data_IF_395514554983
#
_entry.id   IF_395514554983
#
_cell.length_a   1.000
_cell.length_b   1.000
_cell.length_c   1.000
_cell.angle_alpha   90.00
_cell.angle_beta   90.00
_cell.angle_gamma   90.00
#
_symmetry.space_group_name_H-M   'P 1'
#
loop_
_entity.id
_entity.type
_entity.pdbx_description
1 polymer ?
#
# COMPACT_ATOMS: atom_id res chain seq x y z
N UNK A 1 21.72 21.44 -5.43
CA UNK A 1 21.20 21.38 -6.36
C UNK A 1 20.91 20.39 -5.59
N UNK A 2 20.05 19.59 -4.47
CA UNK A 2 20.05 18.45 -3.84
C UNK A 2 19.44 17.67 -5.06
N UNK A 3 19.95 16.59 -5.69
CA UNK A 3 18.86 15.50 -6.36
C UNK A 3 17.40 15.14 -5.74
N UNK A 4 16.77 15.39 -6.55
CA UNK A 4 15.15 14.31 -6.03
C UNK A 4 15.16 13.40 -6.03
N UNK A 5 15.09 13.37 -4.35
CA UNK A 5 15.54 11.88 -3.60
C UNK A 5 14.21 10.78 -3.61
N UNK A 6 13.08 11.24 -4.72
CA UNK A 6 12.28 10.52 -5.18
C UNK A 6 11.60 10.42 -6.50
N UNK A 7 10.98 9.66 -7.07
CA UNK A 7 10.56 9.58 -8.42
C UNK A 7 9.70 10.76 -8.20
N UNK A 8 8.91 11.90 -9.06
CA UNK A 8 8.03 12.71 -9.54
C UNK A 8 7.47 12.08 -10.09
N UNK A 9 6.04 12.32 -10.17
CA UNK A 9 4.81 11.85 -10.98
C UNK A 9 4.01 12.90 -11.12
N UNK A 10 3.17 13.23 -12.32
CA UNK A 10 2.74 14.13 -12.40
C UNK A 10 0.77 13.85 -11.57
N UNK A 11 0.09 15.11 -11.86
CA UNK A 11 -1.46 15.09 -11.69
C UNK A 11 -2.17 13.54 -12.57
N UNK A 12 -1.55 14.23 -13.67
CA UNK A 12 -2.45 12.95 -14.95
C UNK A 12 -1.63 11.62 -14.61
N UNK A 13 -0.47 11.50 -14.17
CA UNK A 13 0.35 9.83 -13.92
C UNK A 13 -0.92 9.11 -12.62
N UNK A 14 -1.05 10.64 -11.22
CA UNK A 14 -1.53 9.86 -10.29
C UNK A 14 -3.11 9.61 -10.07
N UNK A 15 -3.76 10.58 -10.87
CA UNK A 15 -5.27 10.51 -11.10
C UNK A 15 -5.79 9.65 -11.96
N UNK A 16 -4.97 9.50 -13.36
CA UNK A 16 -5.37 9.03 -14.48
C UNK A 16 -7.11 9.45 -14.58
N UNK A 17 -6.83 10.78 -14.65
CA UNK A 17 -7.89 11.24 -15.10
C UNK A 17 -9.37 11.31 -14.25
N UNK A 18 -9.22 10.74 -13.13
CA UNK A 18 -10.41 10.40 -12.15
C UNK A 18 -10.29 11.86 -10.80
N UNK A 19 -11.51 11.95 -10.77
CA UNK A 19 -11.52 13.40 -9.55
C UNK A 19 -11.34 12.75 -8.50
N UNK A 20 -10.16 14.15 -7.00
CA UNK A 20 -10.41 13.17 -5.67
C UNK A 20 -11.59 12.54 -5.29
N UNK A 21 -12.46 12.15 -5.05
CA UNK A 21 -13.43 11.69 -4.52
C UNK A 21 -13.82 10.32 -5.46
N UNK A 22 -13.17 10.07 -6.42
CA UNK A 22 -13.72 8.80 -7.23
C UNK A 22 -11.69 8.18 -6.81
N UNK A 23 -10.80 8.70 -5.85
CA UNK A 23 -9.77 7.73 -5.49
C UNK A 23 -9.68 7.24 -4.36
N UNK A 24 -9.51 5.79 -4.34
CA UNK A 24 -9.44 5.20 -3.22
C UNK A 24 -7.76 4.84 -3.08
N UNK A 25 -7.39 4.37 -2.09
CA UNK A 25 -5.84 4.19 -1.15
C UNK A 25 -6.21 2.88 -0.25
N UNK A 26 -5.36 2.34 0.05
CA UNK A 26 -5.26 1.23 0.76
C UNK A 26 -3.75 0.77 0.77
N UNK A 27 -3.74 0.14 1.76
CA UNK A 27 -1.71 -1.02 1.76
C UNK A 27 -2.35 -2.15 3.01
N UNK A 28 -1.41 -2.94 2.61
CA UNK A 28 -1.22 -4.06 3.25
C UNK A 28 -2.29 -5.00 3.51
N UNK A 29 -2.90 -5.72 2.45
CA UNK A 29 -3.79 -6.70 2.61
C UNK A 29 -3.44 -7.90 2.82
N UNK A 30 -2.52 -8.44 2.90
CA UNK A 30 -1.60 -10.21 3.31
C UNK A 30 -2.74 -10.86 2.71
N UNK A 31 -3.37 -10.85 1.29
CA UNK A 31 -3.86 -12.08 1.18
C UNK A 31 -3.28 -13.49 1.51
N UNK A 32 -3.81 -14.46 1.56
CA UNK A 32 -3.57 -15.78 2.05
C UNK A 32 -2.24 -15.76 2.90
N UNK A 33 -2.21 -14.50 3.84
CA UNK A 33 -0.75 -14.62 4.75
C UNK A 33 -1.24 -15.01 6.17
N UNK A 34 -1.47 -16.09 6.41
CA UNK A 34 -1.82 -16.72 7.80
C UNK A 34 -1.78 -16.17 8.95
N UNK A 35 -0.39 -16.03 9.07
CA UNK A 35 0.22 -15.59 10.16
C UNK A 35 0.08 -13.77 9.96
N UNK A 36 -0.16 -12.88 9.27
CA UNK A 36 -1.02 -11.92 9.63
C UNK A 36 -1.83 -12.02 10.63
N UNK A 37 -2.80 -12.69 10.49
CA UNK A 37 -3.62 -12.95 11.68
C UNK A 37 -3.25 -13.07 13.24
N UNK A 38 -2.19 -13.77 13.28
CA UNK A 38 -1.04 -13.59 14.28
C UNK A 38 -0.38 -12.19 14.85
N UNK A 39 0.19 -11.86 13.91
CA UNK A 39 1.44 -10.52 14.07
C UNK A 39 0.20 -9.49 14.11
N UNK A 40 -0.71 -9.09 13.36
CA UNK A 40 -1.36 -7.95 14.02
C UNK A 40 -2.70 -7.98 14.25
N UNK A 41 -3.14 -9.04 15.11
CA UNK A 41 -4.59 -9.46 15.59
C UNK A 41 -5.53 -9.30 15.59
N UNK A 42 -5.50 -9.65 13.91
CA UNK A 42 -6.87 -9.15 13.00
C UNK A 42 -7.51 -10.72 13.35
N UNK A 43 -8.78 -9.72 13.60
CA UNK A 43 -10.12 -10.48 14.12
C UNK A 43 -11.02 -11.45 13.72
N UNK A 44 -9.48 -12.76 12.98
CA UNK A 44 -10.10 -14.01 12.69
C UNK A 44 -9.29 -14.81 13.18
N UNK A 45 -9.53 -16.45 12.96
CA UNK A 45 -9.17 -17.52 13.58
C UNK A 45 -7.86 -17.82 13.39
N UNK A 46 -6.68 -17.98 13.87
CA UNK A 46 -5.78 -18.24 13.61
C UNK A 46 -5.23 -19.84 12.84
N UNK A 47 -6.08 -20.14 11.51
CA UNK A 47 -5.93 -20.82 10.53
C UNK A 47 -6.06 -21.24 9.11
N UNK A 48 -6.23 -22.27 8.48
CA UNK A 48 -6.47 -22.07 7.03
C UNK A 48 -7.73 -21.79 6.72
N UNK A 49 -8.43 -22.10 7.76
CA UNK A 49 -10.36 -21.64 7.36
C UNK A 49 -10.47 -19.92 7.77
N UNK A 50 -9.90 -19.26 8.96
CA UNK A 50 -10.11 -18.16 8.91
C UNK A 50 -9.19 -17.57 8.16
N UNK A 51 -7.98 -17.66 7.75
CA UNK A 51 -6.91 -16.98 6.69
C UNK A 51 -8.11 -16.59 5.17
N UNK A 52 -9.02 -17.88 5.29
CA UNK A 52 -10.19 -17.70 3.91
C UNK A 52 -10.99 -16.84 4.25
N UNK A 53 -11.52 -16.76 5.40
CA UNK A 53 -12.55 -15.83 6.02
C UNK A 53 -12.18 -14.35 5.92
N UNK A 54 -10.88 -14.03 5.94
CA UNK A 54 -10.16 -12.99 6.36
C UNK A 54 -10.27 -12.07 4.78
N UNK A 55 -9.70 -13.18 4.13
CA UNK A 55 -9.62 -13.18 2.26
C UNK A 55 -10.68 -12.86 1.50
N UNK A 56 -11.77 -13.21 2.15
CA UNK A 56 -13.22 -12.78 1.91
C UNK A 56 -13.94 -11.76 2.65
N UNK A 57 -13.46 -11.51 3.26
CA UNK A 57 -13.63 -10.15 4.32
C UNK A 57 -13.10 -9.10 3.86
N UNK A 58 -11.58 -9.06 3.61
CA UNK A 58 -11.30 -8.23 2.91
C UNK A 58 -12.15 -7.30 0.80
N UNK A 59 -11.89 -8.45 0.38
CA UNK A 59 -12.65 -8.55 -1.17
C UNK A 59 -13.57 -7.95 -1.21
N UNK A 60 -14.55 -8.11 -0.44
CA UNK A 60 -16.20 -7.85 -0.10
C UNK A 60 -15.97 -6.21 0.17
N UNK A 61 -14.58 -5.52 0.69
CA UNK A 61 -14.37 -4.04 0.54
C UNK A 61 -14.46 -3.37 -0.68
N UNK A 62 -13.54 -4.15 -1.63
CA UNK A 62 -13.52 -3.84 -2.70
C UNK A 62 -15.03 -4.12 -3.26
N UNK A 63 -15.73 -4.94 -3.10
CA UNK A 63 -16.56 -5.49 -3.85
C UNK A 63 -17.81 -3.86 -3.83
N UNK A 64 -17.84 -3.57 -2.29
CA UNK A 64 -18.60 -2.03 -1.93
C UNK A 64 -18.07 -1.05 -2.73
N UNK A 65 -16.72 -0.54 -3.29
CA UNK A 65 -16.37 0.63 -4.15
C UNK A 65 -17.65 0.43 -5.18
N UNK A 66 -16.84 2.12 -5.70
CA UNK A 66 -18.05 2.32 -7.29
C UNK A 66 -16.91 1.35 -7.83
N UNK A 67 -18.09 1.34 -9.44
CA UNK A 67 -17.56 0.80 -10.25
C UNK A 67 -16.30 1.25 -11.51
N UNK A 68 -16.89 2.48 -10.91
CA UNK A 68 -15.93 4.07 -11.91
C UNK A 68 -14.85 4.67 -10.90
N UNK A 69 -13.84 3.90 -10.11
CA UNK A 69 -13.00 4.50 -9.64
C UNK A 69 -11.24 4.29 -9.96
N UNK A 70 -10.37 4.51 -9.34
CA UNK A 70 -9.45 4.42 -9.10
C UNK A 70 -8.84 3.95 -8.04
N UNK A 71 -8.21 2.74 -7.73
CA UNK A 71 -7.40 1.96 -6.58
C UNK A 71 -6.02 2.14 -6.73
N UNK A 72 -5.56 3.14 -5.73
CA UNK A 72 -4.01 2.81 -5.33
C UNK A 72 -3.83 1.71 -4.13
N UNK A 73 -2.66 0.91 -4.57
CA UNK A 73 -2.55 -0.27 -3.43
C UNK A 73 -0.84 0.17 -2.90
N UNK A 74 -0.91 0.30 -1.67
CA UNK A 74 0.47 0.91 -1.55
C UNK A 74 1.70 -0.31 -0.83
N UNK A 75 0.76 -1.33 -1.72
CA UNK A 75 2.10 -2.64 -1.53
C UNK A 75 1.51 -3.61 -0.11
N UNK A 76 2.35 -4.80 -0.20
CA UNK A 76 1.63 -5.88 0.23
C UNK A 76 0.68 -6.82 0.15
N UNK A 77 0.27 -6.88 -1.40
CA UNK A 77 -1.00 -7.35 -1.53
C UNK A 77 -1.69 -8.84 -1.36
N UNK A 78 -0.82 -9.87 -1.20
CA UNK A 78 -0.36 -11.46 -0.59
C UNK A 78 0.78 -11.15 -0.63
N UNK A 79 0.51 -12.53 0.10
CA UNK A 79 1.74 -13.59 0.76
C UNK A 79 1.28 -15.30 0.93
N UNK A 80 1.56 -15.60 -0.34
CA UNK A 80 1.71 -17.34 -0.27
C UNK A 80 2.35 -17.60 -1.89
N UNK A 81 3.36 -17.83 -1.85
CA UNK A 81 4.42 -18.83 -2.83
C UNK A 81 4.06 -20.15 -3.68
N UNK A 82 3.13 -20.79 -2.63
CA UNK A 82 2.52 -21.85 -3.21
C UNK A 82 1.44 -21.88 -4.12
N UNK A 83 0.78 -20.48 -3.87
CA UNK A 83 -0.47 -20.45 -4.77
C UNK A 83 -0.14 -20.40 -6.11
N UNK A 84 -1.03 -20.98 -7.06
CA UNK A 84 -1.44 -20.73 -8.61
C UNK A 84 -1.41 -19.25 -8.96
N UNK A 85 -1.19 -18.73 -9.92
CA UNK A 85 -0.98 -17.51 -10.65
C UNK A 85 -2.27 -17.06 -11.01
N UNK A 86 -3.22 -18.23 -11.64
CA UNK A 86 -4.72 -18.32 -11.16
C UNK A 86 -5.49 -18.04 -10.39
N UNK A 87 -5.15 -18.55 -9.18
CA UNK A 87 -6.34 -18.07 -7.93
C UNK A 87 -5.74 -16.89 -7.05
N UNK A 88 -4.38 -16.17 -7.29
CA UNK A 88 -3.95 -14.98 -7.08
C UNK A 88 -4.92 -13.88 -8.04
N UNK A 89 -4.90 -14.09 -9.48
CA UNK A 89 -5.49 -13.82 -10.55
C UNK A 89 -7.09 -13.19 -10.52
N UNK A 90 -7.85 -14.21 -10.06
CA UNK A 90 -8.86 -14.48 -10.09
C UNK A 90 -9.61 -13.02 -9.02
N UNK A 91 -8.67 -13.38 -7.34
CA UNK A 91 -8.58 -12.24 -6.46
C UNK A 91 -8.26 -10.83 -6.91
N UNK A 92 -7.12 -10.51 -7.70
CA UNK A 92 -7.21 -9.33 -8.09
C UNK A 92 -8.33 -8.83 -9.07
N UNK A 93 -8.42 -9.20 -9.65
CA UNK A 93 -9.55 -9.52 -10.78
C UNK A 93 -10.72 -9.21 -10.14
N UNK A 94 -11.09 -9.58 -9.32
CA UNK A 94 -12.40 -8.73 -8.55
C UNK A 94 -12.62 -7.74 -7.82
N UNK A 95 -11.10 -7.38 -7.67
CA UNK A 95 -10.83 -6.15 -6.26
C UNK A 95 -10.94 -4.98 -7.82
N UNK A 96 -10.24 -5.36 -8.67
CA UNK A 96 -10.56 -4.76 -9.88
C UNK A 96 -12.20 -4.36 -10.91
N UNK A 97 -12.42 -5.70 -11.06
CA UNK A 97 -13.47 -5.06 -11.28
C UNK A 97 -13.26 -4.73 -12.90
N UNK A 98 -14.02 -3.06 -13.35
CA UNK A 98 -14.04 -2.59 -14.56
C UNK A 98 -13.40 -0.79 -13.92
N UNK A 99 -12.60 -1.40 -13.32
CA UNK A 99 -11.71 -0.39 -12.20
C UNK A 99 -10.31 -0.38 -12.62
N UNK A 100 -9.72 1.70 -12.43
CA UNK A 100 -8.13 1.45 -13.09
C UNK A 100 -7.13 0.83 -11.41
N UNK A 101 -6.27 -0.11 -11.35
CA UNK A 101 -5.59 -0.36 -10.18
C UNK A 101 -4.16 0.22 -9.95
N UNK A 102 -3.65 0.76 -9.31
CA UNK A 102 -2.31 0.77 -9.66
C UNK A 102 -1.61 0.70 -8.30
N UNK A 103 -0.36 0.14 -8.38
CA UNK A 103 0.88 -0.92 -6.65
C UNK A 103 1.40 -0.27 -6.72
N UNK A 104 2.10 0.67 -5.73
CA UNK A 104 3.24 0.55 -4.79
C UNK A 104 3.95 -0.57 -4.38
N UNK A 105 4.67 -0.90 -5.10
CA UNK A 105 5.44 -3.08 -4.51
C UNK A 105 5.82 -2.48 -2.92
N UNK A 106 5.46 -3.42 -1.82
CA UNK A 106 5.71 -3.70 -1.07
C UNK A 106 6.99 -4.64 -0.94
N UNK A 107 7.37 -4.75 0.19
CA UNK A 107 8.55 -5.93 0.76
C UNK A 107 8.09 -7.03 0.29
N UNK A 108 6.81 -7.64 1.10
CA UNK A 108 6.59 -8.83 0.50
C UNK A 108 6.23 -9.20 -0.94
N UNK A 109 5.88 -8.23 -1.75
CA UNK A 109 5.58 -8.35 -2.88
C UNK A 109 6.78 -8.53 -3.47
N UNK A 110 7.92 -8.16 -3.37
CA UNK A 110 9.22 -8.58 -4.30
C UNK A 110 9.62 -10.32 -4.09
N UNK A 111 9.27 -10.80 -2.54
CA UNK A 111 8.73 -12.03 -2.64
C UNK A 111 7.57 -13.41 -3.14
N UNK A 112 7.31 -12.59 -4.08
CA UNK A 112 5.72 -13.10 -4.74
C UNK A 112 5.89 -13.15 -6.70
N UNK A 113 7.36 -12.72 -6.66
CA UNK A 113 7.47 -13.19 -8.06
C UNK A 113 7.59 -14.87 -8.85
N UNK A 114 6.95 -15.03 -9.76
CA UNK A 114 7.18 -16.28 -9.98
C UNK A 114 7.96 -16.63 -11.68
N UNK A 115 8.59 -17.22 -12.27
CA UNK A 115 9.04 -17.26 -13.27
C UNK A 115 8.33 -17.38 -14.26
N UNK A 116 7.92 -17.56 -15.50
CA UNK A 116 9.46 -16.63 -16.34
C UNK A 116 9.25 -14.80 -16.25
N UNK A 117 8.53 -14.48 -15.20
CA UNK A 117 8.56 -12.70 -15.38
C UNK A 117 10.35 -12.30 -14.98
N UNK A 118 10.47 -11.86 -16.25
CA UNK A 118 11.90 -10.58 -16.13
C UNK A 118 11.82 -10.10 -14.25
N UNK A 119 10.57 -9.19 -14.29
CA UNK A 119 10.92 -8.57 -13.23
C UNK A 119 9.14 -8.41 -12.55
N UNK A 120 9.33 -7.68 -10.86
CA UNK A 120 8.36 -7.60 -10.48
C UNK A 120 7.35 -6.39 -11.05
N UNK A 121 7.65 -5.86 -11.53
CA UNK A 121 6.25 -4.75 -12.32
C UNK A 121 5.62 -5.99 -13.23
N UNK A 122 6.42 -6.36 -14.44
CA UNK A 122 5.83 -7.60 -15.68
C UNK A 122 4.68 -8.36 -14.67
N UNK A 123 5.60 -8.88 -13.39
CA UNK A 123 4.27 -9.81 -12.94
C UNK A 123 3.12 -9.57 -11.81
N UNK A 124 3.26 -8.36 -11.55
CA UNK A 124 2.11 -7.46 -11.29
C UNK A 124 0.99 -7.06 -12.38
N UNK A 125 1.82 -6.45 -13.15
CA UNK A 125 0.81 -6.44 -14.68
C UNK A 125 0.14 -7.76 -15.45
N UNK A 126 0.69 -8.61 -15.33
CA UNK A 126 0.69 -9.92 -15.63
C UNK A 126 -0.64 -9.95 -14.36
N UNK A 127 -1.06 -10.29 -13.36
CA UNK A 127 -1.73 -10.79 -12.28
C UNK A 127 -3.36 -9.19 -12.38
N UNK A 128 -2.88 -8.03 -13.01
CA UNK A 128 -4.38 -7.34 -13.59
C UNK A 128 -3.96 -5.46 -13.42
N UNK A 129 -2.63 -5.41 -12.63
CA UNK A 129 -2.33 -4.44 -11.87
C UNK A 129 -2.28 -3.32 -13.40
N UNK A 130 -3.32 -2.34 -13.26
CA UNK A 130 -2.82 -1.13 -14.70
C UNK A 130 -1.50 -0.69 -14.59
N UNK A 131 -1.03 0.05 -13.66
CA UNK A 131 0.05 0.27 -13.20
C UNK A 131 1.34 0.14 -12.27
N UNK A 132 2.54 -0.40 -11.87
CA UNK A 132 3.06 -0.64 -11.19
C UNK A 132 4.49 -0.20 -10.84
N UNK A 133 4.59 0.46 -9.53
CA UNK A 133 6.14 1.13 -9.46
C UNK A 133 6.50 0.64 -8.30
N UNK A 134 7.79 1.16 -8.27
CA UNK A 134 8.81 0.59 -6.82
C UNK A 134 8.34 1.58 -5.96
N UNK A 135 8.27 2.57 -5.70
CA UNK A 135 8.30 3.65 -5.11
C UNK A 135 9.33 3.78 -4.48
N UNK A 136 9.41 4.98 -3.21
CA UNK A 136 8.87 6.18 -3.34
C UNK A 136 8.48 6.94 -4.32
N UNK A 137 7.36 7.11 -4.44
CA UNK A 137 6.97 8.44 -5.65
C UNK A 137 6.24 9.69 -5.44
N UNK A 138 6.95 11.00 -5.53
CA UNK A 138 6.30 11.91 -4.95
C UNK A 138 5.19 12.88 -6.07
N UNK A 139 4.15 13.27 -5.46
CA UNK A 139 3.09 14.45 -6.22
C UNK A 139 2.95 15.03 -5.31
N UNK A 140 3.62 16.57 -5.84
CA UNK A 140 3.50 17.68 -4.68
C UNK A 140 3.94 17.44 -3.48
N UNK A 141 3.16 17.87 -2.65
CA UNK A 141 3.53 17.51 -1.39
C UNK A 141 3.68 16.45 -1.12
N UNK A 142 2.97 15.54 -1.30
CA UNK A 142 2.85 13.90 -1.11
C UNK A 142 3.98 12.98 -1.31
N UNK A 143 4.26 12.18 -0.45
CA UNK A 143 5.61 11.25 -0.27
C UNK A 143 4.32 9.87 -0.69
N UNK A 144 4.40 9.10 -1.86
CA UNK A 144 3.77 7.70 -1.77
C UNK A 144 4.45 6.59 -1.37
N UNK A 145 4.76 5.91 -0.39
CA UNK A 145 5.60 4.87 -0.56
C UNK A 145 5.17 3.50 0.15
N UNK A 146 5.32 2.20 0.40
CA UNK A 146 4.92 1.11 1.33
C UNK A 146 5.38 1.55 2.39
N UNK A 147 7.14 1.44 2.66
CA UNK A 147 7.49 1.60 3.83
C UNK A 147 7.78 3.33 4.34
N UNK A 148 7.53 3.79 5.08
CA UNK A 148 7.41 5.32 5.60
C UNK A 148 8.78 5.64 5.29
N UNK A 149 9.18 7.09 4.61
CA UNK A 149 10.26 7.44 4.70
C UNK A 149 11.00 8.48 5.25
N UNK A 150 11.67 9.40 6.01
CA UNK A 150 12.13 10.31 6.64
C UNK A 150 11.93 11.29 5.67
N UNK A 151 11.31 12.22 5.94
CA UNK A 151 11.08 13.43 6.00
C UNK A 151 11.07 14.73 7.02
N UNK A 152 12.28 15.86 6.41
CA UNK A 152 12.25 16.66 7.44
C UNK A 152 10.90 17.80 7.87
N UNK A 153 11.08 17.58 9.22
CA UNK A 153 10.33 18.55 9.95
C UNK A 153 9.48 19.60 9.66
N UNK A 154 10.09 20.39 9.05
CA UNK A 154 9.97 22.06 8.10
C UNK A 154 9.27 21.99 6.90
N UNK A 155 9.83 20.65 6.50
CA UNK A 155 9.88 20.54 4.97
C UNK A 155 8.11 20.82 3.97
N UNK A 156 7.36 20.82 4.89
CA UNK A 156 5.88 20.79 4.48
C UNK A 156 5.84 19.45 3.19
N UNK A 157 6.34 18.41 3.63
CA UNK A 157 5.75 17.63 2.85
C UNK A 157 5.08 16.75 3.87
N UNK A 158 3.96 15.78 3.13
CA UNK A 158 3.27 14.37 3.74
C UNK A 158 3.84 13.27 3.22
N UNK A 159 3.80 12.16 4.18
CA UNK A 159 4.39 10.64 3.53
C UNK A 159 3.26 10.09 3.64
N UNK A 160 2.60 9.70 2.73
CA UNK A 160 1.27 8.24 2.91
C UNK A 160 1.95 7.11 2.67
N UNK A 161 1.19 6.09 3.90
CA UNK A 161 2.52 5.04 3.62
C UNK A 161 1.56 4.16 3.87
N UNK A 162 2.32 2.54 3.76
CA UNK A 162 1.81 1.53 4.44
C UNK A 162 2.66 0.83 5.65
N UNK A 163 2.92 -0.83 5.36
CA UNK A 163 4.03 -1.48 6.18
C UNK A 163 4.10 -1.58 8.06
N UNK A 164 3.62 -0.12 8.31
CA UNK A 164 4.01 0.12 9.93
C UNK A 164 2.45 -1.06 10.44
N UNK A 165 1.51 -1.27 9.91
CA UNK A 165 0.25 -2.05 10.49
C UNK A 165 -0.09 -0.59 11.28
N UNK A 166 -0.85 -1.53 12.78
CA UNK A 166 -0.90 -0.63 13.77
C UNK A 166 -0.31 0.82 14.10
N UNK A 167 1.50 0.33 14.29
CA UNK A 167 2.26 1.30 14.77
C UNK A 167 2.21 2.47 13.80
N UNK A 168 2.14 3.70 14.81
CA UNK A 168 2.71 4.89 14.73
C UNK A 168 4.31 5.25 14.31
N UNK A 169 4.60 6.01 12.92
CA UNK A 169 5.39 6.59 12.78
C UNK A 169 6.31 7.71 14.00
N UNK A 170 7.28 7.58 14.57
CA UNK A 170 8.15 8.09 15.47
C UNK A 170 9.48 8.01 15.08
N UNK A 171 10.40 8.77 15.80
CA UNK A 171 12.03 8.73 15.79
C UNK A 171 12.62 7.09 15.95
N UNK A 172 11.79 6.39 17.28
CA UNK A 172 12.44 5.53 17.11
C UNK A 172 12.09 3.96 16.16
N UNK A 173 11.05 4.45 15.52
CA UNK A 173 10.76 3.31 14.09
C UNK A 173 12.14 3.85 13.09
N UNK A 174 12.15 4.81 12.91
CA UNK A 174 13.58 5.27 12.05
C UNK A 174 14.77 4.83 12.77
N UNK A 175 14.99 4.86 13.91
CA UNK A 175 16.21 4.16 14.73
C UNK A 175 16.47 2.99 14.59
N UNK A 176 15.32 2.31 14.59
CA UNK A 176 15.17 0.47 14.66
C UNK A 176 15.61 0.20 13.21
N UNK A 177 15.03 0.78 12.22
CA UNK A 177 14.85 0.44 10.97
C UNK A 177 16.34 0.95 10.20
N UNK A 178 17.02 1.85 10.62
CA UNK A 178 17.81 3.12 9.64
C UNK A 178 19.48 3.38 10.54
N UNK A 179 19.53 2.40 11.64
CA UNK A 179 20.58 2.56 12.53
C UNK A 179 20.64 3.93 12.98
N UNK A 180 21.70 4.07 13.81
CA UNK A 180 22.20 5.54 14.72
C UNK A 180 22.51 6.53 13.28
N UNK A 181 22.42 6.39 12.63
CA UNK A 181 22.66 7.50 11.73
C UNK A 181 21.49 8.79 11.43
N UNK A 182 20.61 8.39 12.33
CA UNK A 182 19.08 8.89 12.70
C UNK A 182 18.95 9.39 14.01
N UNK A 183 20.05 9.24 14.71
CA UNK A 183 20.05 9.98 16.41
C UNK A 183 19.61 11.11 17.26
N UNK A 184 19.48 12.19 15.28
CA UNK A 184 19.20 13.74 15.82
C UNK A 184 18.30 14.28 15.22
N UNK A 185 17.83 13.47 14.31
CA UNK A 185 16.42 13.49 13.36
C UNK A 185 15.35 13.43 14.16
N UNK A 186 14.29 14.63 14.20
CA UNK A 186 13.31 14.59 14.96
C UNK A 186 12.23 14.20 13.89
N UNK A 187 11.06 14.01 14.16
CA UNK A 187 9.88 13.58 13.24
C UNK A 187 8.72 13.68 13.68
N UNK A 188 8.13 14.94 12.79
CA UNK A 188 6.79 15.14 13.31
C UNK A 188 5.79 13.69 12.85
N UNK A 189 5.03 13.36 13.91
CA UNK A 189 3.96 12.20 13.46
C UNK A 189 2.63 13.21 12.57
N UNK A 190 2.34 14.03 12.72
CA UNK A 190 1.62 14.15 11.89
C UNK A 190 1.65 14.67 10.41
N UNK A 191 2.55 14.33 9.43
CA UNK A 191 3.46 14.43 8.28
C UNK A 191 3.15 13.02 7.99
N UNK A 192 2.50 11.95 8.62
CA UNK A 192 2.40 10.83 7.92
C UNK A 192 1.45 10.40 8.03
N UNK A 193 0.83 9.96 7.29
CA UNK A 193 -0.47 8.90 6.69
C UNK A 193 -0.51 7.63 6.58
N UNK A 194 -0.52 6.84 7.98
CA UNK A 194 -0.87 5.38 7.50
C UNK A 194 -2.48 4.91 6.72
N UNK A 195 -2.00 3.97 5.63
CA UNK A 195 -3.03 3.69 4.82
C UNK A 195 -3.34 2.19 5.25
N UNK A 196 -2.74 1.59 5.85
CA UNK A 196 -2.64 0.32 5.99
C UNK A 196 -3.95 -0.31 6.78
N UNK A 197 -4.30 -1.42 5.66
CA UNK A 197 -6.26 -2.00 6.06
C UNK A 197 -6.31 -2.05 7.97
N UNK A 198 -5.11 -2.78 8.64
CA UNK A 198 -4.92 -3.01 9.88
C UNK A 198 -4.93 -1.15 11.03
N UNK A 199 -4.88 -0.16 10.83
CA UNK A 199 -4.45 1.20 11.19
C UNK A 199 -6.25 1.75 11.26
N UNK A 200 -6.75 0.91 9.93
CA UNK A 200 -7.59 1.60 9.43
C UNK A 200 -8.94 1.03 9.59
N UNK A 201 -9.35 0.43 10.43
CA UNK A 201 -10.36 -1.00 10.49
C UNK A 201 -10.44 -1.71 9.33
N UNK A 202 -9.83 -1.96 8.30
CA UNK A 202 -9.99 -2.44 7.41
C UNK A 202 -11.21 -1.45 6.45
N UNK A 203 -11.39 -0.15 6.45
CA UNK A 203 -11.49 0.74 5.64
C UNK A 203 -10.63 0.93 4.45
N UNK A 204 -10.59 1.11 3.36
CA UNK A 204 -10.70 1.49 1.67
C UNK A 204 -10.50 3.03 2.16
N UNK A 205 -9.62 4.35 2.28
CA UNK A 205 -9.85 5.38 2.31
C UNK A 205 -9.77 5.97 1.09
N UNK A 206 -10.16 7.32 0.77
CA UNK A 206 -10.83 8.46 -0.12
C UNK A 206 -9.75 9.28 -0.02
N UNK A 207 -9.19 9.43 -1.13
CA UNK A 207 -8.13 10.42 -1.45
C UNK A 207 -8.75 11.74 -0.97
N UNK A 208 -10.01 12.17 -1.21
CA UNK A 208 -10.61 13.31 -1.09
C UNK A 208 -10.30 13.70 0.50
N UNK A 209 -10.88 12.29 1.75
CA UNK A 209 -11.14 12.44 2.89
C UNK A 209 -9.32 12.63 3.39
N UNK A 210 -8.42 12.20 2.92
CA UNK A 210 -6.85 12.52 3.36
C UNK A 210 -6.66 13.86 3.19
N UNK A 211 -6.57 14.09 1.83
CA UNK A 211 -6.13 15.71 1.45
C UNK A 211 -7.11 17.13 2.39
N UNK A 212 -8.11 16.47 2.83
CA UNK A 212 -8.71 17.51 3.61
C UNK A 212 -8.26 17.31 5.21
N UNK A 213 -7.78 16.22 5.51
CA UNK A 213 -6.91 16.15 7.12
C UNK A 213 -5.75 16.71 6.91
N UNK A 214 -5.15 17.20 5.98
CA UNK A 214 -3.55 18.10 5.73
C UNK A 214 -3.71 19.56 5.16
#
# INVERSE_FOLDING_TARGET
MGANMFTQITTDDFSLGYSPEKIYLTSDLHLFHINIIKYCNRPFEYSAEGCTKMNEFILKKFDALPEDCLIWNFGDVFLNLRLGNDRIMQDIMRMKKNRKMCLILGNHDFRARKKPFPNYIEYFKYLGFDEVYKGPLQFGNYIFSHEPVFIEKESGLVNIHGHTHEKMVTEDYFLSEYNKSFSHKKVNPEQYKNICMDANDFHILKWEEIIKAF
#
